data_IF_711796178853
#
_entry.id   IF_711796178853
#
_cell.length_a   1.000
_cell.length_b   1.000
_cell.length_c   1.000
_cell.angle_alpha   90.00
_cell.angle_beta   90.00
_cell.angle_gamma   90.00
#
_symmetry.space_group_name_H-M   'P 1'
#
loop_
_entity.id
_entity.type
_entity.pdbx_description
1 polymer ?
#
# COMPACT_ATOMS: atom_id res chain seq x y z
N UNK A 1 -86.24 2.03 -22.61
CA UNK A 1 -85.41 0.77 -22.76
C UNK A 1 -84.69 1.00 -23.96
N UNK A 2 -82.94 1.31 -23.87
CA UNK A 2 -82.04 1.80 -25.33
C UNK A 2 -81.79 0.52 -26.15
N UNK A 3 -81.68 0.76 -27.32
CA UNK A 3 -80.81 0.05 -27.78
C UNK A 3 -80.16 0.69 -29.11
N UNK A 4 -79.08 0.77 -29.19
CA UNK A 4 -78.12 1.66 -30.31
C UNK A 4 -77.62 1.29 -31.20
N UNK A 5 -77.47 2.23 -32.20
CA UNK A 5 -76.42 2.25 -33.68
C UNK A 5 -75.22 2.20 -33.49
N UNK A 6 -75.04 1.09 -34.45
CA UNK A 6 -72.92 1.13 -34.61
C UNK A 6 -72.91 2.10 -35.57
N UNK A 7 -72.18 3.00 -35.16
CA UNK A 7 -71.39 3.43 -35.81
C UNK A 7 -69.71 3.32 -36.46
N UNK A 8 -69.60 2.69 -37.19
CA UNK A 8 -68.08 2.88 -38.00
C UNK A 8 -67.18 3.69 -38.06
N UNK A 9 -66.50 4.30 -36.98
CA UNK A 9 -65.14 4.89 -37.14
C UNK A 9 -63.89 4.06 -37.58
N UNK A 10 -63.64 4.25 -38.86
CA UNK A 10 -62.37 4.38 -39.84
C UNK A 10 -60.83 4.99 -39.48
N UNK A 11 -60.36 4.36 -38.62
CA UNK A 11 -59.09 5.00 -38.21
C UNK A 11 -57.88 4.91 -38.79
N UNK A 12 -58.03 5.84 -39.39
CA UNK A 12 -56.55 5.96 -40.29
C UNK A 12 -55.38 6.02 -39.79
N UNK A 13 -54.83 4.80 -39.66
CA UNK A 13 -53.28 4.72 -39.20
C UNK A 13 -52.04 5.71 -40.17
N UNK A 14 -51.43 6.52 -39.70
CA UNK A 14 -50.99 7.31 -40.13
C UNK A 14 -49.27 6.88 -39.83
N UNK A 15 -48.66 5.84 -40.98
CA UNK A 15 -48.04 4.95 -40.54
C UNK A 15 -46.83 6.06 -40.88
N UNK A 16 -46.02 6.49 -39.66
CA UNK A 16 -44.79 7.34 -39.87
C UNK A 16 -43.31 6.42 -39.93
N UNK A 17 -43.58 6.59 -41.27
CA UNK A 17 -41.96 5.95 -42.01
C UNK A 17 -40.90 6.37 -41.22
N UNK A 18 -39.86 5.45 -40.68
CA UNK A 18 -38.60 6.00 -39.90
C UNK A 18 -37.97 6.33 -40.83
N UNK A 19 -37.33 7.47 -41.08
CA UNK A 19 -36.60 8.24 -42.04
C UNK A 19 -35.11 8.08 -41.58
N UNK A 20 -35.02 6.94 -41.88
CA UNK A 20 -33.32 6.68 -42.08
C UNK A 20 -32.32 7.27 -42.36
N UNK A 21 -32.25 8.51 -41.38
CA UNK A 21 -30.91 9.22 -41.15
C UNK A 21 -29.90 8.25 -41.67
N UNK A 22 -29.27 9.10 -42.83
CA UNK A 22 -28.17 8.13 -43.38
C UNK A 22 -26.98 8.37 -42.32
N UNK A 23 -26.17 7.40 -41.65
CA UNK A 23 -25.34 7.49 -41.22
C UNK A 23 -23.99 8.09 -41.90
N UNK A 24 -23.32 8.86 -41.14
CA UNK A 24 -22.34 10.05 -41.91
C UNK A 24 -21.10 8.57 -41.78
N UNK A 25 -20.29 8.71 -43.13
CA UNK A 25 -19.13 7.93 -42.87
C UNK A 25 -18.08 8.71 -41.91
N UNK A 26 -17.11 7.94 -41.66
CA UNK A 26 -15.85 8.08 -40.76
C UNK A 26 -15.69 9.50 -41.18
N UNK A 27 -14.92 9.46 -42.35
CA UNK A 27 -14.53 10.72 -42.93
C UNK A 27 -15.20 11.90 -42.94
N UNK A 28 -16.48 11.87 -43.39
CA UNK A 28 -17.30 13.04 -43.00
C UNK A 28 -17.29 13.67 -41.49
N UNK A 29 -17.36 12.38 -40.55
CA UNK A 29 -16.98 12.94 -38.71
C UNK A 29 -15.83 13.58 -38.61
N UNK A 30 -14.58 12.74 -39.27
CA UNK A 30 -13.25 13.49 -39.05
C UNK A 30 -12.96 14.87 -39.32
N UNK A 31 -13.52 15.02 -40.28
CA UNK A 31 -13.99 16.75 -41.22
C UNK A 31 -14.25 17.56 -40.42
N UNK A 32 -15.79 16.91 -39.56
CA UNK A 32 -16.62 18.01 -38.96
C UNK A 32 -15.84 17.86 -37.24
N UNK A 33 -14.70 16.76 -37.38
CA UNK A 33 -14.25 16.94 -35.82
C UNK A 33 -13.15 18.28 -35.84
N UNK A 34 -12.41 18.02 -37.24
CA UNK A 34 -11.45 19.14 -37.12
C UNK A 34 -12.24 20.56 -37.22
N UNK A 35 -13.43 20.66 -38.12
CA UNK A 35 -14.17 21.87 -37.69
C UNK A 35 -14.22 22.24 -36.72
N UNK A 36 -15.06 21.58 -35.73
CA UNK A 36 -15.24 22.09 -34.21
C UNK A 36 -14.42 22.56 -33.87
N UNK A 37 -13.17 21.69 -33.46
CA UNK A 37 -11.91 21.99 -33.01
C UNK A 37 -11.04 23.28 -33.58
N UNK A 38 -10.84 23.60 -34.44
CA UNK A 38 -10.21 24.63 -35.32
C UNK A 38 -11.25 26.17 -34.88
N UNK A 39 -12.86 25.86 -34.69
CA UNK A 39 -13.88 26.58 -34.55
C UNK A 39 -13.88 26.66 -32.67
N UNK A 40 -13.13 26.10 -32.10
CA UNK A 40 -13.02 26.02 -30.63
C UNK A 40 -14.38 25.80 -30.21
N UNK A 41 -15.26 24.68 -30.60
CA UNK A 41 -16.64 24.94 -30.36
C UNK A 41 -16.44 23.33 -29.71
N UNK A 42 -16.18 23.33 -27.82
CA UNK A 42 -16.32 21.69 -27.06
C UNK A 42 -17.30 21.47 -27.13
N UNK A 43 -18.44 21.49 -27.03
CA UNK A 43 -19.65 21.12 -27.35
C UNK A 43 -19.84 20.41 -28.51
N UNK A 44 -19.67 20.79 -29.59
CA UNK A 44 -19.64 20.31 -30.96
C UNK A 44 -18.34 19.01 -30.95
N UNK A 45 -17.28 19.58 -30.69
CA UNK A 45 -15.81 18.25 -30.53
C UNK A 45 -16.49 17.08 -29.37
N UNK A 46 -17.42 16.98 -28.83
CA UNK A 46 -18.02 15.97 -27.66
C UNK A 46 -19.11 15.88 -28.25
N UNK A 47 -19.94 16.16 -29.12
CA UNK A 47 -21.18 15.79 -30.13
C UNK A 47 -20.11 14.84 -31.39
N UNK A 48 -19.41 15.17 -31.62
CA UNK A 48 -18.76 14.71 -33.00
C UNK A 48 -17.57 13.41 -32.68
N UNK A 49 -17.20 13.25 -31.51
CA UNK A 49 -16.31 12.35 -30.66
C UNK A 49 -17.66 11.39 -30.52
N UNK A 50 -18.62 11.40 -29.74
CA UNK A 50 -19.38 10.08 -29.66
C UNK A 50 -20.18 10.36 -30.80
N UNK A 51 -20.29 10.25 -31.88
CA UNK A 51 -20.74 10.04 -33.05
C UNK A 51 -19.58 9.32 -33.50
N UNK A 52 -18.15 9.46 -33.59
CA UNK A 52 -17.22 8.90 -34.00
C UNK A 52 -16.94 7.34 -33.36
N UNK A 53 -17.09 7.44 -31.96
CA UNK A 53 -16.91 5.77 -31.03
C UNK A 53 -17.96 5.10 -31.49
N UNK A 54 -19.37 5.59 -31.64
CA UNK A 54 -20.67 4.94 -32.38
C UNK A 54 -20.61 4.25 -33.38
N UNK A 55 -19.33 4.71 -34.32
CA UNK A 55 -19.31 3.88 -35.53
C UNK A 55 -18.54 2.75 -35.13
N UNK A 56 -17.75 2.51 -33.69
CA UNK A 56 -16.82 1.60 -33.79
C UNK A 56 -15.32 0.86 -34.46
N UNK A 57 -15.17 2.24 -35.34
CA UNK A 57 -14.15 2.47 -36.10
C UNK A 57 -12.79 3.15 -35.22
N UNK A 58 -11.20 2.47 -35.07
CA UNK A 58 -10.50 3.12 -34.33
C UNK A 58 -9.86 4.16 -34.74
N UNK A 59 -10.61 5.33 -34.05
CA UNK A 59 -10.04 6.97 -34.12
C UNK A 59 -8.58 7.29 -33.54
N UNK A 60 -8.00 6.16 -33.44
CA UNK A 60 -6.61 6.97 -33.09
C UNK A 60 -6.72 7.28 -31.38
N UNK A 61 -5.23 7.82 -31.06
CA UNK A 61 -5.32 7.83 -29.55
C UNK A 61 -5.31 9.65 -29.45
N UNK A 62 -5.05 10.75 -30.50
CA UNK A 62 -5.35 11.99 -30.35
C UNK A 62 -7.40 12.07 -30.47
N UNK A 63 -7.57 11.26 -30.29
CA UNK A 63 -8.97 11.64 -29.88
C UNK A 63 -9.18 11.72 -28.53
N UNK A 64 -8.72 10.85 -27.69
CA UNK A 64 -8.68 11.09 -26.21
C UNK A 64 -8.38 12.46 -25.54
N UNK A 65 -7.26 13.16 -26.11
CA UNK A 65 -6.37 14.29 -25.68
C UNK A 65 -7.76 15.11 -26.30
N UNK A 66 -8.55 15.64 -27.48
CA UNK A 66 -9.33 16.20 -27.83
C UNK A 66 -10.63 15.84 -26.71
N UNK A 67 -11.31 15.08 -26.43
CA UNK A 67 -12.49 14.62 -25.64
C UNK A 67 -12.03 15.29 -23.95
N UNK A 68 -11.04 14.74 -23.56
CA UNK A 68 -10.21 15.35 -22.42
C UNK A 68 -10.10 17.00 -22.15
N UNK A 69 -9.74 17.66 -23.53
CA UNK A 69 -9.30 19.16 -23.39
C UNK A 69 -10.96 19.49 -23.65
N UNK A 70 -11.96 19.31 -24.45
CA UNK A 70 -13.13 19.88 -24.46
C UNK A 70 -14.01 19.40 -23.19
N UNK A 71 -13.75 18.39 -22.57
CA UNK A 71 -14.26 18.01 -21.00
C UNK A 71 -13.85 19.65 -20.16
N UNK A 72 -12.50 19.52 -20.01
CA UNK A 72 -12.01 19.98 -19.02
C UNK A 72 -12.30 22.01 -19.21
N UNK A 73 -12.41 22.18 -20.49
CA UNK A 73 -13.04 23.71 -20.92
C UNK A 73 -14.43 23.72 -20.80
N UNK A 74 -14.99 22.69 -20.84
CA UNK A 74 -16.78 22.92 -20.78
C UNK A 74 -17.16 22.97 -19.39
N UNK A 75 -15.85 23.01 -18.10
CA UNK A 75 -16.22 22.48 -16.59
C UNK A 75 -15.97 21.22 -16.03
N UNK A 76 -16.00 19.92 -17.34
CA UNK A 76 -16.79 18.52 -16.75
C UNK A 76 -15.48 18.21 -16.12
N UNK A 77 -14.50 18.33 -15.56
CA UNK A 77 -13.62 18.07 -15.14
C UNK A 77 -13.48 16.84 -14.21
N UNK A 78 -14.73 16.23 -13.58
CA UNK A 78 -14.08 14.73 -13.16
C UNK A 78 -14.66 13.74 -14.54
N UNK A 79 -15.11 14.00 -15.46
CA UNK A 79 -14.57 13.24 -16.94
C UNK A 79 -13.31 13.34 -17.51
N UNK A 80 -13.37 14.74 -17.31
CA UNK A 80 -11.96 14.84 -18.29
C UNK A 80 -10.93 14.44 -17.67
N UNK A 81 -11.04 14.08 -16.47
CA UNK A 81 -9.75 13.45 -15.96
C UNK A 81 -9.39 12.10 -16.15
N UNK A 82 -10.27 10.85 -15.89
CA UNK A 82 -10.21 9.79 -16.58
C UNK A 82 -9.54 9.84 -18.17
N UNK A 83 -9.85 10.87 -18.96
CA UNK A 83 -9.97 10.96 -20.19
C UNK A 83 -8.49 11.09 -20.72
N UNK A 84 -7.99 11.89 -20.34
CA UNK A 84 -6.16 12.44 -20.16
C UNK A 84 -5.73 11.84 -19.55
N UNK A 85 -5.79 10.68 -18.45
CA UNK A 85 -4.81 9.86 -17.95
C UNK A 85 -4.78 8.66 -19.05
N UNK A 86 -5.99 8.02 -19.31
CA UNK A 86 -5.94 7.34 -20.70
C UNK A 86 -5.33 7.55 -21.74
N UNK A 87 -5.46 8.99 -22.45
CA UNK A 87 -4.36 9.54 -23.81
C UNK A 87 -2.64 9.55 -23.02
N UNK A 88 -2.71 10.10 -21.51
CA UNK A 88 -0.98 10.24 -21.60
C UNK A 88 -0.14 8.63 -21.35
N UNK A 89 -1.08 7.94 -20.80
CA UNK A 89 -0.53 6.19 -20.63
C UNK A 89 -0.80 5.45 -22.57
N UNK A 90 -1.73 6.18 -23.36
CA UNK A 90 -1.52 5.54 -24.54
C UNK A 90 -0.52 6.22 -25.59
N UNK A 91 -0.61 7.22 -25.28
CA UNK A 91 0.85 7.89 -25.83
C UNK A 91 2.64 8.08 -25.70
N UNK A 92 2.11 7.73 -24.10
CA UNK A 92 3.64 8.01 -23.48
C UNK A 92 4.58 9.65 -23.76
N UNK A 93 5.72 9.73 -23.04
CA UNK A 93 6.07 10.88 -23.59
C UNK A 93 6.45 11.60 -25.23
N UNK A 94 6.39 10.83 -25.87
CA UNK A 94 6.88 11.04 -26.78
C UNK A 94 5.46 11.76 -27.69
N UNK A 95 3.73 11.41 -27.02
CA UNK A 95 3.15 12.26 -27.55
C UNK A 95 3.13 13.59 -27.67
N UNK A 96 2.61 14.35 -29.19
CA UNK A 96 2.41 15.68 -29.29
C UNK A 96 1.81 16.31 -28.80
N UNK A 97 0.44 15.93 -28.15
CA UNK A 97 -0.41 16.99 -27.06
C UNK A 97 0.14 16.69 -25.22
N UNK A 98 1.03 15.31 -25.32
CA UNK A 98 1.39 15.11 -23.84
C UNK A 98 1.82 16.21 -23.24
N UNK A 99 2.53 17.46 -23.40
CA UNK A 99 2.44 18.40 -21.95
C UNK A 99 1.47 19.03 -21.78
N UNK A 100 0.75 19.35 -23.13
CA UNK A 100 -0.77 20.08 -22.57
C UNK A 100 -1.71 19.34 -21.83
N UNK A 101 -1.60 17.92 -22.27
CA UNK A 101 -1.85 17.11 -21.33
C UNK A 101 -2.12 17.02 -19.83
N UNK A 102 -0.44 16.85 -19.51
CA UNK A 102 -0.14 17.05 -18.05
C UNK A 102 -0.51 18.56 -17.36
N UNK A 103 -0.17 19.21 -18.34
CA UNK A 103 -0.91 20.95 -17.40
C UNK A 103 -2.02 20.82 -17.39
N UNK A 104 -3.19 20.46 -18.40
CA UNK A 104 -4.42 19.80 -17.49
C UNK A 104 -4.39 19.28 -16.29
N UNK A 105 -4.19 18.22 -16.52
CA UNK A 105 -4.21 16.99 -15.27
C UNK A 105 -3.45 18.03 -13.95
N UNK A 106 -2.40 18.56 -14.18
CA UNK A 106 -1.93 19.21 -13.03
C UNK A 106 -3.37 20.50 -12.62
N UNK A 107 -3.37 21.57 -13.31
CA UNK A 107 -3.94 22.27 -13.03
C UNK A 107 -5.75 22.01 -12.69
N UNK A 108 -6.06 20.68 -12.69
CA UNK A 108 -6.89 19.33 -12.07
C UNK A 108 -6.93 19.15 -10.60
N UNK A 109 -5.55 18.81 -10.75
CA UNK A 109 -4.81 18.28 -9.40
C UNK A 109 -4.67 19.58 -8.59
N UNK A 110 -4.17 20.52 -8.69
CA UNK A 110 -3.84 21.76 -7.74
C UNK A 110 -5.06 22.43 -7.43
N UNK A 111 -6.34 22.72 -8.12
CA UNK A 111 -7.58 22.80 -7.48
C UNK A 111 -8.41 21.86 -7.23
N UNK A 112 -8.02 20.63 -7.06
CA UNK A 112 -8.77 19.68 -6.13
C UNK A 112 -7.66 19.15 -5.01
N UNK A 113 -6.52 19.99 -4.92
CA UNK A 113 -5.79 19.79 -3.76
C UNK A 113 -5.81 19.73 -2.50
N UNK A 114 -6.75 20.53 -1.90
CA UNK A 114 -7.72 20.30 -0.67
C UNK A 114 -8.24 19.14 -0.34
N UNK A 115 -9.19 18.39 -1.49
CA UNK A 115 -10.10 17.57 -1.26
C UNK A 115 -9.43 16.40 -1.54
N UNK A 116 -8.24 16.37 -2.31
CA UNK A 116 -7.51 14.90 -2.49
C UNK A 116 -6.86 15.23 -1.51
N UNK A 117 -6.15 15.50 -0.87
CA UNK A 117 -5.21 15.35 0.55
C UNK A 117 -5.78 14.99 1.93
N UNK A 118 -7.06 15.74 1.63
CA UNK A 118 -8.03 14.94 2.92
C UNK A 118 -8.77 13.62 2.73
N UNK A 119 -8.94 13.29 0.99
CA UNK A 119 -9.55 11.80 0.76
C UNK A 119 -8.10 10.96 1.05
N UNK A 120 -7.28 11.19 0.40
CA UNK A 120 -5.43 10.58 0.49
C UNK A 120 -5.02 10.61 2.11
N UNK A 121 -5.65 11.61 2.65
CA UNK A 121 -5.30 11.22 4.55
C UNK A 121 -6.52 10.19 4.89
N UNK A 122 -7.34 10.20 4.59
CA UNK A 122 -8.63 9.34 4.64
C UNK A 122 -8.35 8.34 4.37
N UNK A 123 -7.80 7.90 2.76
CA UNK A 123 -7.37 6.47 2.58
C UNK A 123 -6.16 5.80 2.62
N UNK A 124 -5.46 6.63 3.50
CA UNK A 124 -3.78 6.28 3.51
C UNK A 124 -4.44 5.96 5.75
N UNK A 125 -5.07 6.75 5.84
CA UNK A 125 -6.22 6.13 7.21
C UNK A 125 -6.79 4.87 6.98
N UNK A 126 -7.27 4.67 5.90
CA UNK A 126 -8.21 3.32 5.06
C UNK A 126 -7.11 2.15 5.26
N UNK A 127 -6.01 2.59 4.72
CA UNK A 127 -5.11 1.29 4.26
C UNK A 127 -4.25 1.40 5.51
N UNK A 128 -3.85 2.25 6.39
CA UNK A 128 -3.43 2.10 8.00
C UNK A 128 -4.18 1.35 8.23
N UNK A 129 -5.51 1.44 8.17
CA UNK A 129 -6.32 0.88 8.61
C UNK A 129 -6.46 -0.59 8.17
N UNK A 130 -5.89 -1.54 8.17
CA UNK A 130 -5.89 -2.69 7.69
C UNK A 130 -6.66 -4.05 8.67
N UNK A 131 -7.64 -3.18 9.47
CA UNK A 131 -8.64 -3.72 9.85
C UNK A 131 -9.94 -3.05 9.16
N UNK A 132 -10.92 -3.84 8.21
CA UNK A 132 -11.91 -3.19 7.87
C UNK A 132 -13.55 -2.62 8.36
N UNK A 133 -13.24 -3.05 9.33
CA UNK A 133 -14.09 -2.12 10.52
C UNK A 133 -13.43 -0.38 10.41
N UNK A 134 -12.51 -0.37 11.19
CA UNK A 134 -11.98 0.63 10.97
C UNK A 134 -11.94 1.79 9.85
N UNK A 135 -12.22 1.22 8.71
CA UNK A 135 -12.14 1.88 7.45
C UNK A 135 -13.45 2.32 7.22
N UNK A 136 -14.62 1.78 7.35
CA UNK A 136 -16.23 2.10 7.27
C UNK A 136 -16.39 3.46 8.64
N UNK A 137 -15.93 3.21 9.54
CA UNK A 137 -15.72 4.08 10.58
C UNK A 137 -15.07 5.68 10.20
N UNK A 138 -13.69 5.28 9.95
CA UNK A 138 -13.16 6.49 9.09
C UNK A 138 -13.81 6.93 7.96
N UNK A 139 -14.53 7.05 7.19
CA UNK A 139 -15.05 6.75 6.63
C UNK A 139 -15.93 7.65 6.02
N UNK A 140 -16.71 7.26 7.67
CA UNK A 140 -18.46 8.05 8.26
C UNK A 140 -18.09 9.04 8.43
N UNK A 141 -16.93 8.74 9.68
CA UNK A 141 -16.49 10.10 9.99
C UNK A 141 -15.74 11.62 9.16
N UNK A 142 -14.97 11.01 8.12
CA UNK A 142 -14.71 11.87 7.52
C UNK A 142 -15.94 12.17 6.61
N UNK A 143 -16.98 11.47 5.41
CA UNK A 143 -18.53 12.16 5.76
C UNK A 143 -18.93 12.66 5.94
N UNK A 144 -18.92 13.30 7.58
CA UNK A 144 -20.04 14.02 8.16
C UNK A 144 -19.16 15.70 8.08
N UNK A 145 -17.89 15.97 7.54
CA UNK A 145 -17.09 16.64 7.69
C UNK A 145 -16.89 17.17 6.18
N UNK A 146 -17.24 16.92 4.76
CA UNK A 146 -17.40 17.12 3.86
C UNK A 146 -19.05 17.77 3.53
N UNK A 147 -18.65 19.15 2.84
CA UNK A 147 -20.07 19.78 3.07
C UNK A 147 -20.03 19.43 0.65
N UNK A 148 -21.57 18.91 0.39
CA UNK A 148 -21.88 18.74 -0.42
C UNK A 148 -22.12 17.44 -0.65
N UNK A 149 -23.27 16.91 -2.25
CA UNK A 149 -23.36 15.69 -2.34
C UNK A 149 -22.28 14.72 -2.84
N UNK A 150 -21.12 15.01 -2.72
CA UNK A 150 -19.95 14.17 -3.27
C UNK A 150 -20.41 13.04 -2.46
N UNK A 151 -21.12 11.72 -2.87
CA UNK A 151 -21.76 10.03 -2.60
C UNK A 151 -20.81 9.18 -2.39
N UNK A 152 -20.67 8.51 -1.28
CA UNK A 152 -20.27 7.73 -0.87
C UNK A 152 -20.32 6.67 -2.40
N UNK A 153 -21.15 6.65 -3.11
CA UNK A 153 -21.32 5.94 -3.69
C UNK A 153 -20.74 5.81 -4.81
N UNK A 154 -19.39 6.94 -5.40
CA UNK A 154 -18.61 6.92 -6.32
C UNK A 154 -17.70 5.85 -5.67
N UNK A 155 -17.32 5.17 -4.23
CA UNK A 155 -16.30 4.56 -4.10
C UNK A 155 -16.53 3.16 -2.91
N UNK A 156 -18.32 3.04 -2.74
CA UNK A 156 -18.42 1.70 -2.61
C UNK A 156 -17.92 0.67 -3.14
N UNK A 157 -17.90 0.77 -4.92
CA UNK A 157 -17.15 -0.63 -5.69
C UNK A 157 -15.76 -0.69 -5.12
N UNK A 158 -14.80 0.18 -4.74
CA UNK A 158 -13.67 0.16 -4.65
C UNK A 158 -13.50 -0.27 -3.12
N UNK A 159 -14.13 0.16 -2.22
CA UNK A 159 -14.09 -0.46 -0.76
C UNK A 159 -14.61 -1.78 -0.47
N UNK A 160 -15.58 -1.85 -1.68
CA UNK A 160 -16.27 -3.71 -1.59
C UNK A 160 -15.29 -4.78 -2.58
N UNK A 161 -14.30 -4.07 -3.09
CA UNK A 161 -12.96 -4.54 -4.18
C UNK A 161 -11.95 -5.04 -2.60
N UNK A 162 -11.46 -3.91 -1.72
CA UNK A 162 -10.48 -4.36 -0.79
C UNK A 162 -11.14 -4.61 0.11
N UNK A 163 -12.66 -4.96 0.76
CA UNK A 163 -12.89 -6.01 1.32
C UNK A 163 -12.85 -7.42 1.21
N UNK A 164 -13.24 -7.28 -0.03
CA UNK A 164 -12.77 -8.97 -0.69
C UNK A 164 -11.72 -9.37 -0.42
N UNK A 165 -10.85 -8.46 -0.90
CA UNK A 165 -9.46 -8.83 -1.19
C UNK A 165 -8.52 -9.01 0.06
N UNK A 166 -8.92 -8.16 0.62
CA UNK A 166 -8.29 -8.40 2.20
C UNK A 166 -8.99 -9.76 3.05
N UNK A 167 -10.23 -10.18 3.15
CA UNK A 167 -10.93 -11.23 3.06
C UNK A 167 -10.15 -12.47 2.67
N UNK A 168 -9.97 -12.04 1.23
CA UNK A 168 -9.53 -13.59 0.74
C UNK A 168 -7.85 -13.85 1.04
N UNK A 169 -7.30 -12.56 1.43
CA UNK A 169 -5.68 -12.74 1.67
C UNK A 169 -5.41 -13.27 3.55
N UNK A 170 -7.17 -13.03 4.32
CA UNK A 170 -6.67 -13.36 5.68
C UNK A 170 -6.30 -14.83 6.09
N UNK A 171 -6.60 -15.94 5.61
CA UNK A 171 -6.16 -17.39 5.71
C UNK A 171 -4.75 -17.31 5.77
N UNK A 172 -4.28 -16.67 4.25
CA UNK A 172 -2.57 -16.47 4.22
C UNK A 172 -2.06 -15.50 5.12
N UNK A 173 -2.26 -15.02 5.33
CA UNK A 173 -2.29 -13.97 6.92
C UNK A 173 -2.29 -14.56 8.27
N UNK A 174 -3.18 -15.57 8.53
CA UNK A 174 -3.13 -16.39 9.60
C UNK A 174 -2.21 -17.87 9.60
N UNK A 175 -1.79 -18.23 8.15
CA UNK A 175 -1.19 -18.99 8.05
C UNK A 175 0.64 -18.13 8.21
N UNK A 176 1.01 -17.19 7.74
CA UNK A 176 2.06 -16.47 8.01
C UNK A 176 2.28 -15.92 9.64
N UNK A 177 1.25 -15.62 9.94
CA UNK A 177 0.88 -15.40 11.46
C UNK A 177 1.51 -16.81 12.46
N UNK A 178 0.88 -17.79 12.18
CA UNK A 178 1.26 -19.19 13.03
C UNK A 178 2.81 -20.04 12.21
N UNK A 179 2.94 -20.04 11.19
CA UNK A 179 4.43 -19.59 11.17
C UNK A 179 5.14 -19.25 11.29
N UNK A 180 5.16 -17.54 11.75
CA UNK A 180 6.13 -16.57 12.06
C UNK A 180 5.88 -16.78 13.94
N UNK A 181 4.74 -17.28 14.68
CA UNK A 181 5.14 -17.60 16.34
C UNK A 181 5.51 -18.91 16.25
N UNK A 182 5.90 -19.93 15.65
CA UNK A 182 5.95 -21.01 15.93
C UNK A 182 7.86 -20.71 15.94
N UNK A 183 8.12 -19.99 14.52
CA UNK A 183 9.72 -19.56 14.30
C UNK A 183 10.29 -18.99 15.87
N UNK A 184 9.40 -17.70 16.75
CA UNK A 184 9.89 -17.25 17.25
C UNK A 184 9.62 -18.37 18.39
N UNK A 185 8.72 -18.74 18.76
CA UNK A 185 8.95 -19.62 19.73
C UNK A 185 10.13 -20.76 19.75
N UNK A 186 9.82 -21.48 18.45
CA UNK A 186 11.55 -22.30 18.50
C UNK A 186 12.78 -21.54 18.76
N UNK A 187 12.52 -20.23 18.39
CA UNK A 187 13.98 -19.00 18.71
C UNK A 187 14.25 -19.06 20.25
N UNK A 188 12.87 -18.36 20.64
CA UNK A 188 12.90 -18.48 22.45
C UNK A 188 13.23 -19.91 22.84
N UNK A 189 13.14 -21.23 22.66
CA UNK A 189 13.36 -22.09 23.01
C UNK A 189 15.01 -22.43 22.47
N UNK A 190 15.37 -22.46 21.22
CA UNK A 190 17.20 -22.24 20.98
C UNK A 190 17.43 -21.67 22.34
N UNK A 191 16.48 -19.64 22.56
CA UNK A 191 18.01 -19.30 22.96
C UNK A 191 18.08 -19.50 24.81
N UNK A 192 16.78 -20.28 25.32
CA UNK A 192 17.20 -20.63 26.69
C UNK A 192 18.23 -21.67 26.87
N UNK A 193 19.20 -21.96 25.94
CA UNK A 193 20.08 -22.68 25.77
C UNK A 193 21.36 -21.49 26.11
N UNK A 194 21.97 -21.76 27.53
CA UNK A 194 22.99 -20.97 28.45
C UNK A 194 23.96 -21.37 26.66
N UNK A 195 24.69 -20.15 26.10
CA UNK A 195 25.27 -21.10 25.09
C UNK A 195 26.89 -20.62 25.68
N UNK A 196 27.97 -21.16 25.20
CA UNK A 196 29.56 -21.24 25.63
C UNK A 196 29.69 -19.89 24.48
N UNK A 197 30.34 -19.01 25.00
CA UNK A 197 30.76 -18.42 24.12
C UNK A 197 32.40 -17.81 23.67
N UNK A 198 33.18 -18.40 25.23
CA UNK A 198 34.39 -18.24 24.95
C UNK A 198 34.69 -19.43 26.13
N UNK A 199 36.09 -18.61 26.20
CA UNK A 199 36.92 -19.59 27.42
C UNK A 199 37.95 -18.05 27.56
N UNK A 200 38.45 -18.52 29.37
CA UNK A 200 39.01 -17.42 29.75
C UNK A 200 40.52 -18.07 29.64
N UNK A 201 41.29 -16.50 29.15
CA UNK A 201 42.58 -16.74 28.96
C UNK A 201 44.00 -16.18 29.54
N UNK A 202 43.40 -15.36 30.43
CA UNK A 202 44.41 -14.20 31.30
C UNK A 202 43.40 -14.11 32.37
N UNK A 203 43.81 -13.88 33.36
CA UNK A 203 43.37 -13.30 34.91
C UNK A 203 44.35 -12.11 35.62
N UNK A 204 43.61 -11.01 35.56
CA UNK A 204 44.27 -9.78 36.43
C UNK A 204 43.88 -9.38 37.98
N UNK A 205 44.12 -10.78 38.39
CA UNK A 205 43.68 -10.58 39.96
C UNK A 205 43.55 -9.18 40.90
N UNK A 206 45.15 -8.11 40.90
CA UNK A 206 45.47 -6.73 41.09
C UNK A 206 44.48 -5.92 40.03
N UNK A 207 43.57 -6.39 39.37
CA UNK A 207 42.94 -5.23 38.26
C UNK A 207 41.33 -5.99 38.26
N UNK A 208 41.28 -7.20 38.92
CA UNK A 208 39.60 -7.25 39.00
C UNK A 208 38.96 -7.83 37.57
N UNK A 209 39.74 -7.73 36.85
CA UNK A 209 39.45 -8.38 35.66
C UNK A 209 39.99 -10.19 35.13
N UNK A 210 38.92 -10.85 33.88
CA UNK A 210 39.55 -11.67 33.28
C UNK A 210 39.59 -11.28 32.07
N UNK A 211 40.37 -12.25 30.64
CA UNK A 211 40.23 -11.76 29.77
C UNK A 211 39.87 -12.81 28.81
N UNK A 212 38.14 -12.90 28.01
CA UNK A 212 37.77 -14.27 27.29
C UNK A 212 38.32 -14.14 26.18
N UNK A 213 38.68 -14.95 25.45
CA UNK A 213 38.81 -15.33 24.02
C UNK A 213 37.66 -16.04 23.73
N UNK A 214 37.23 -14.93 22.54
CA UNK A 214 35.84 -15.65 21.42
C UNK A 214 36.34 -16.26 20.30
N UNK A 215 35.34 -17.38 20.46
CA UNK A 215 35.52 -18.15 19.41
C UNK A 215 34.82 -17.70 17.59
N UNK A 216 34.37 -16.61 17.93
CA UNK A 216 33.84 -15.66 16.60
C UNK A 216 33.80 -14.04 17.13
N UNK A 217 33.42 -13.46 16.32
CA UNK A 217 32.84 -11.79 16.71
C UNK A 217 32.37 -12.00 18.27
N UNK A 218 33.40 -11.09 19.25
CA UNK A 218 33.11 -10.38 19.96
C UNK A 218 31.58 -9.64 20.32
N UNK A 219 30.31 -9.97 21.00
CA UNK A 219 29.46 -9.40 21.32
C UNK A 219 29.51 -8.99 22.81
N UNK A 220 29.66 -7.71 23.22
CA UNK A 220 29.06 -7.43 24.42
C UNK A 220 27.63 -7.85 25.37
N UNK A 221 27.92 -8.21 26.42
CA UNK A 221 26.51 -8.31 26.88
C UNK A 221 26.88 -8.78 28.17
N UNK A 222 25.55 -9.37 28.89
CA UNK A 222 25.79 -10.37 30.25
C UNK A 222 26.22 -11.37 30.33
N UNK A 223 27.11 -11.66 31.06
CA UNK A 223 27.90 -13.19 30.89
C UNK A 223 28.02 -13.68 32.62
N UNK A 224 28.45 -14.93 31.87
CA UNK A 224 28.51 -16.20 33.16
C UNK A 224 30.03 -16.80 32.67
N UNK A 225 30.08 -16.90 34.03
CA UNK A 225 31.74 -17.75 34.10
C UNK A 225 31.38 -18.90 34.86
N UNK A 226 31.48 -20.62 34.21
CA UNK A 226 30.90 -21.64 34.96
C UNK A 226 32.39 -21.78 35.41
N UNK A 227 32.38 -21.92 36.91
CA UNK A 227 33.35 -22.56 37.71
C UNK A 227 33.72 -23.99 38.05
N UNK A 228 35.12 -24.63 37.97
CA UNK A 228 34.85 -25.36 38.27
C UNK A 228 33.98 -26.34 39.06
N UNK A 229 33.79 -26.08 40.45
CA UNK A 229 33.15 -26.34 41.05
C UNK A 229 31.09 -26.10 40.98
N UNK A 230 30.91 -25.48 39.62
CA UNK A 230 30.14 -25.47 39.52
C UNK A 230 29.20 -24.34 39.62
N UNK A 231 29.23 -23.74 40.44
CA UNK A 231 28.45 -22.03 40.82
C UNK A 231 29.01 -21.29 39.25
N UNK A 232 28.20 -20.10 38.82
CA UNK A 232 27.95 -19.18 37.91
C UNK A 232 28.19 -18.41 38.39
N UNK A 233 29.23 -17.49 38.15
CA UNK A 233 29.30 -15.95 38.25
C UNK A 233 29.06 -15.19 37.80
N UNK A 234 28.76 -13.86 37.95
CA UNK A 234 27.60 -13.14 37.08
C UNK A 234 28.83 -12.12 36.57
N UNK A 235 29.20 -11.75 35.12
CA UNK A 235 30.37 -11.29 34.99
C UNK A 235 29.71 -10.05 34.21
N UNK A 236 30.44 -8.81 34.35
CA UNK A 236 30.16 -7.99 33.80
C UNK A 236 31.30 -7.53 31.69
N UNK A 237 30.41 -7.01 30.98
CA UNK A 237 31.66 -6.83 29.66
C UNK A 237 32.60 -5.52 29.90
N UNK A 238 33.89 -5.99 29.59
CA UNK A 238 34.72 -4.74 29.85
C UNK A 238 35.09 -4.19 28.53
N UNK A 239 36.48 -4.05 28.25
CA UNK A 239 37.35 -3.34 26.85
C UNK A 239 37.22 -4.40 26.24
N UNK A 240 37.32 -4.12 24.63
CA UNK A 240 37.49 -5.32 23.81
C UNK A 240 39.46 -4.59 23.54
N UNK A 241 40.11 -6.27 24.01
CA UNK A 241 41.62 -5.72 24.36
C UNK A 241 42.45 -6.67 22.78
N UNK A 242 41.02 -6.83 21.87
CA UNK A 242 42.13 -7.76 20.68
C UNK A 242 41.05 -8.40 20.09
N UNK A 243 41.41 -8.60 18.71
CA UNK A 243 40.44 -9.23 17.66
C UNK A 243 39.36 -9.91 17.76
N UNK A 244 39.74 -10.86 18.93
CA UNK A 244 38.38 -11.86 19.06
C UNK A 244 38.30 -12.12 21.15
N UNK A 245 39.01 -10.68 21.46
CA UNK A 245 38.97 -10.87 23.19
C UNK A 245 38.82 -9.57 23.72
N UNK A 246 37.89 -10.15 24.54
CA UNK A 246 37.05 -8.78 26.05
C UNK A 246 37.39 -9.25 27.44
N UNK A 247 37.75 -8.18 27.93
CA UNK A 247 38.16 -7.98 29.55
C UNK A 247 36.24 -8.05 29.85
N UNK A 248 36.55 -9.12 31.09
CA UNK A 248 35.25 -8.92 31.94
C UNK A 248 35.59 -8.58 33.32
N UNK A 249 34.56 -7.85 34.28
CA UNK A 249 35.03 -8.16 35.81
C UNK A 249 33.58 -8.85 36.45
N UNK A 250 33.65 -9.41 37.35
CA UNK A 250 33.45 -10.52 38.08
C UNK A 250 33.12 -10.02 39.54
N UNK A 251 33.65 -9.14 39.94
CA UNK A 251 33.44 -7.83 41.10
C UNK A 251 34.92 -8.90 42.33
N UNK A 252 34.06 -9.12 43.12
CA UNK A 252 34.95 -9.58 44.67
C UNK A 252 35.20 -11.32 44.19
N UNK A 253 34.49 -11.81 43.45
CA UNK A 253 34.63 -13.39 43.28
C UNK A 253 35.75 -13.89 41.95
N UNK A 254 35.96 -12.72 41.69
CA UNK A 254 37.24 -12.89 40.64
C UNK A 254 38.65 -13.57 41.44
N UNK A 255 38.76 -13.90 42.52
CA UNK A 255 39.54 -15.36 42.98
C UNK A 255 39.55 -16.56 42.57
N UNK A 256 37.84 -16.70 42.26
CA UNK A 256 37.40 -18.43 41.88
C UNK A 256 37.61 -18.45 40.31
N UNK A 257 37.82 -17.81 39.58
CA UNK A 257 38.09 -17.17 38.09
C UNK A 257 39.76 -18.05 37.47
N UNK A 258 39.32 -18.85 36.65
CA UNK A 258 40.99 -19.23 36.23
C UNK A 258 40.58 -19.20 35.07
N UNK A 259 42.23 -19.01 34.59
CA UNK A 259 42.09 -19.76 32.63
C UNK A 259 41.61 -21.24 32.44
N UNK A 260 41.22 -21.12 31.09
CA UNK A 260 40.58 -22.09 30.70
C UNK A 260 39.11 -22.60 31.42
N UNK A 261 38.47 -21.53 31.71
CA UNK A 261 36.96 -21.47 32.52
C UNK A 261 36.11 -21.26 31.01
N UNK A 262 34.82 -21.99 31.38
CA UNK A 262 34.06 -21.75 29.76
C UNK A 262 32.89 -20.44 30.63
N UNK A 263 33.22 -19.36 29.64
CA UNK A 263 32.38 -18.28 29.81
C UNK A 263 31.50 -18.18 28.86
N UNK A 264 30.02 -18.03 29.42
CA UNK A 264 28.22 -18.23 29.10
C UNK A 264 27.98 -17.06 28.86
N UNK A 265 27.13 -17.06 28.09
CA UNK A 265 25.66 -15.72 27.82
C UNK A 265 24.84 -16.26 27.92
N UNK A 266 23.57 -15.87 28.85
CA UNK A 266 22.15 -16.25 28.70
C UNK A 266 22.17 -14.96 27.98
N UNK A 267 20.89 -15.25 26.62
CA UNK A 267 20.91 -14.71 25.74
C UNK A 267 19.32 -14.07 26.45
N UNK A 268 19.10 -13.09 26.47
CA UNK A 268 17.50 -12.35 26.82
C UNK A 268 16.57 -12.91 24.94
N UNK A 269 15.57 -13.33 25.27
CA UNK A 269 14.91 -13.55 23.87
C UNK A 269 14.51 -12.62 23.69
N UNK A 270 14.83 -11.74 21.92
CA UNK A 270 14.73 -10.82 21.45
C UNK A 270 16.19 -10.20 21.17
N UNK A 271 17.32 -10.39 21.85
CA UNK A 271 18.55 -10.02 21.54
C UNK A 271 19.44 -10.35 20.02
N UNK A 272 18.59 -11.37 19.67
CA UNK A 272 19.63 -11.66 18.04
C UNK A 272 18.62 -10.85 16.87
N UNK A 273 19.61 -10.76 15.59
CA UNK A 273 18.63 -10.15 15.07
C UNK A 273 17.45 -11.07 14.12
N UNK A 274 17.60 -12.22 13.96
CA UNK A 274 16.71 -13.39 13.43
C UNK A 274 15.15 -13.18 14.99
N UNK A 275 15.41 -13.20 15.81
CA UNK A 275 14.33 -13.56 16.48
C UNK A 275 13.71 -12.29 16.99
N UNK A 276 14.38 -10.80 16.98
CA UNK A 276 13.57 -9.18 16.41
C UNK A 276 13.27 -9.49 15.37
N UNK A 277 13.38 -9.98 14.24
CA UNK A 277 12.69 -10.05 12.87
C UNK A 277 11.47 -10.79 13.35
N UNK A 278 11.62 -11.97 13.45
CA UNK A 278 10.56 -12.88 14.21
C UNK A 278 8.98 -12.02 14.89
N UNK A 279 10.15 -11.19 15.82
CA UNK A 279 9.24 -10.73 16.55
C UNK A 279 8.67 -9.44 16.28
N UNK A 280 8.86 -8.76 15.24
CA UNK A 280 8.31 -7.62 14.63
C UNK A 280 7.50 -8.08 13.16
N UNK A 281 7.35 -8.91 12.63
CA UNK A 281 6.77 -9.94 12.06
C UNK A 281 5.68 -9.90 12.35
N UNK A 282 5.68 -10.90 13.61
CA UNK A 282 4.12 -11.31 14.35
C UNK A 282 3.70 -9.78 14.68
N UNK A 283 4.05 -9.58 15.57
CA UNK A 283 3.73 -7.67 16.11
C UNK A 283 2.92 -7.07 14.71
N UNK A 284 3.29 -6.88 13.12
CA UNK A 284 3.22 -6.75 11.82
C UNK A 284 1.52 -7.64 12.06
N UNK A 285 2.13 -8.67 11.71
CA UNK A 285 0.93 -9.71 11.43
C UNK A 285 -0.21 -9.78 12.36
N UNK A 286 0.02 -9.67 13.56
CA UNK A 286 -1.08 -9.44 14.29
C UNK A 286 -1.95 -7.52 14.32
N UNK A 287 -1.42 -6.67 14.23
CA UNK A 287 -2.03 -5.63 13.76
C UNK A 287 -2.34 -5.88 12.24
N UNK A 288 -2.01 -6.32 11.64
CA UNK A 288 -2.91 -6.50 10.23
C UNK A 288 -4.20 -7.51 10.19
N UNK A 289 -4.13 -7.73 11.53
CA UNK A 289 -5.36 -9.06 11.64
C UNK A 289 -6.12 -8.35 12.69
N UNK A 290 -6.03 -7.53 13.36
CA UNK A 290 -6.61 -6.39 14.34
C UNK A 290 -6.82 -7.44 15.62
N UNK A 291 -5.69 -8.00 15.92
CA UNK A 291 -5.80 -8.55 17.05
C UNK A 291 -4.91 -8.58 18.34
#
# INVERSE_FOLDING_TARGET
>A
MHLAVPGFLAAALLVNAPSFAQALSFDQLADRLRSAIIADNQRQVLSVIEQIKATGQPAGNEILFFEGQARYRTGDTSNAFPVLVRYVNAVGQNGVNYPAAIQMLDAMEAKNAPYRNQMVQIIEGLIAAENATGARQRLSEAQQRLPGDQTLATFEPRIAKLEADAQRLRPRRERDLAVQQAALETCKADFQRTSSIGTIVDVKLDWAFAVVQFSGAVEPGPMEVVTADGPVITAKPGKVTGPNQLSISVGKEIAQVQVGQTVRRTYVAGETPACADAERMVKQLRQQLGL
#
